data_IF_757626461661
#
_entry.id   IF_757626461661
#
_cell.length_a   1.000
_cell.length_b   1.000
_cell.length_c   1.000
_cell.angle_alpha   90.00
_cell.angle_beta   90.00
_cell.angle_gamma   90.00
#
_symmetry.space_group_name_H-M   'P 1'
#
loop_
_entity.id
_entity.type
_entity.pdbx_description
1 polymer ?
#
# COMPACT_ATOMS: atom_id res chain seq x y z
N UNK A 1 -46.90 46.38 27.70
CA UNK A 1 -46.46 47.21 26.61
C UNK A 1 -44.48 46.83 27.13
N UNK A 2 -44.16 45.54 26.48
CA UNK A 2 -42.63 45.38 26.80
C UNK A 2 -41.89 46.19 25.97
N UNK A 3 -40.65 46.62 27.18
CA UNK A 3 -39.42 47.17 26.83
C UNK A 3 -38.24 46.11 26.59
N UNK A 4 -38.20 44.96 25.66
CA UNK A 4 -36.96 43.94 25.71
C UNK A 4 -36.08 44.25 26.18
N UNK A 5 -35.79 44.06 27.12
CA UNK A 5 -34.62 44.34 28.10
C UNK A 5 -33.61 43.41 27.41
N UNK A 6 -32.03 44.25 26.95
CA UNK A 6 -30.78 43.69 26.63
C UNK A 6 -30.33 42.85 28.04
N UNK A 7 -29.86 41.35 28.30
CA UNK A 7 -29.30 40.58 28.83
C UNK A 7 -29.29 39.46 27.96
N UNK A 8 -28.12 39.11 26.95
CA UNK A 8 -27.61 38.04 26.43
C UNK A 8 -26.88 37.12 27.59
N UNK A 9 -27.60 36.39 28.17
CA UNK A 9 -26.63 34.91 29.02
C UNK A 9 -25.66 34.52 28.67
N UNK A 10 -25.13 34.80 29.86
CA UNK A 10 -23.93 34.24 30.69
C UNK A 10 -24.38 33.27 31.24
N UNK A 11 -24.45 31.86 31.43
CA UNK A 11 -24.08 30.72 32.07
C UNK A 11 -25.47 30.34 33.20
N UNK A 12 -25.78 28.60 32.45
CA UNK A 12 -25.97 27.86 34.06
C UNK A 12 -25.07 26.72 33.02
N UNK A 13 -24.00 26.11 34.10
CA UNK A 13 -23.27 25.25 33.87
C UNK A 13 -24.27 23.75 34.44
N UNK A 14 -24.72 23.28 33.51
CA UNK A 14 -25.74 22.06 33.68
C UNK A 14 -24.79 20.56 33.55
N UNK A 15 -24.80 20.03 34.41
CA UNK A 15 -23.75 19.05 34.92
C UNK A 15 -23.97 17.89 33.72
N UNK A 16 -23.34 16.85 32.79
CA UNK A 16 -23.16 15.97 32.31
C UNK A 16 -21.73 15.86 31.26
N UNK A 17 -21.27 14.98 31.78
CA UNK A 17 -19.89 15.03 31.23
C UNK A 17 -19.19 14.68 29.46
N UNK A 18 -17.98 14.84 29.48
CA UNK A 18 -17.22 14.79 28.34
C UNK A 18 -16.79 16.09 27.71
N UNK A 19 -15.70 16.66 27.74
CA UNK A 19 -14.79 16.98 26.68
C UNK A 19 -14.80 15.87 25.42
N UNK A 20 -14.77 16.68 24.33
CA UNK A 20 -14.24 15.91 22.93
C UNK A 20 -15.24 15.98 21.86
N UNK A 21 -15.38 16.50 21.59
CA UNK A 21 -15.79 15.64 19.79
C UNK A 21 -15.70 17.03 18.24
N UNK A 22 -14.87 17.22 17.97
CA UNK A 22 -13.43 16.07 17.46
C UNK A 22 -14.23 15.33 16.77
N UNK A 23 -14.10 15.71 15.37
CA UNK A 23 -14.58 14.90 14.38
C UNK A 23 -15.14 15.60 13.13
N UNK A 24 -14.53 16.63 12.81
CA UNK A 24 -14.96 17.62 11.40
C UNK A 24 -14.84 16.26 10.18
N UNK A 25 -15.43 15.85 9.78
CA UNK A 25 -16.26 14.50 8.89
C UNK A 25 -14.71 14.42 8.03
N UNK A 26 -13.74 13.29 7.99
CA UNK A 26 -13.32 13.06 6.64
C UNK A 26 -14.32 13.26 5.79
N UNK A 27 -14.00 14.03 4.38
CA UNK A 27 -14.48 14.32 2.71
C UNK A 27 -13.54 13.04 2.63
N UNK A 28 -13.66 11.62 2.30
CA UNK A 28 -13.41 10.99 1.42
C UNK A 28 -13.41 11.48 0.27
N UNK A 29 -12.21 11.73 -0.01
CA UNK A 29 -11.46 12.36 -1.43
C UNK A 29 -11.70 11.11 -2.53
N UNK A 30 -12.36 10.91 -2.84
CA UNK A 30 -12.57 10.14 -4.00
C UNK A 30 -11.99 10.47 -5.07
N UNK A 31 -10.26 10.16 -5.09
CA UNK A 31 -9.55 10.33 -6.05
C UNK A 31 -8.96 8.85 -6.11
N UNK A 32 -9.07 7.96 -7.32
CA UNK A 32 -9.13 6.83 -7.90
C UNK A 32 -7.43 7.13 -7.78
N UNK A 33 -6.18 6.59 -6.83
CA UNK A 33 -5.15 6.47 -7.26
C UNK A 33 -5.26 5.08 -7.38
N UNK A 34 -4.38 4.54 -8.79
CA UNK A 34 -4.57 3.13 -9.00
C UNK A 34 -3.07 2.71 -9.17
N UNK A 35 -2.71 1.80 -8.00
CA UNK A 35 -1.44 1.31 -8.10
C UNK A 35 -1.28 -0.26 -9.01
N UNK A 36 -0.86 -0.47 -9.80
CA UNK A 36 -0.56 -1.84 -10.42
C UNK A 36 0.66 -1.84 -11.04
N UNK A 37 1.68 -2.95 -10.18
CA UNK A 37 2.80 -3.25 -10.07
C UNK A 37 2.77 -4.77 -10.52
N UNK A 38 3.40 -4.54 -12.03
CA UNK A 38 3.93 -6.22 -12.18
C UNK A 38 5.39 -6.79 -11.59
N UNK A 39 4.82 -8.12 -10.85
CA UNK A 39 5.97 -8.73 -10.61
C UNK A 39 6.62 -9.79 -11.62
N UNK A 40 7.67 -9.70 -11.73
CA UNK A 40 8.88 -10.74 -12.69
C UNK A 40 10.06 -11.11 -11.98
N UNK A 41 9.97 -12.10 -12.39
CA UNK A 41 11.36 -12.54 -12.09
C UNK A 41 11.86 -13.41 -12.50
N UNK A 42 13.39 -13.28 -12.72
CA UNK A 42 14.23 -13.83 -13.63
C UNK A 42 13.85 -15.62 -14.19
N UNK A 43 13.32 -15.55 -14.83
CA UNK A 43 13.39 -16.64 -15.75
C UNK A 43 14.27 -18.01 -15.65
N UNK A 44 15.47 -17.57 -15.53
CA UNK A 44 17.06 -18.49 -14.88
C UNK A 44 16.71 -18.51 -13.99
N UNK A 45 16.48 -18.16 -13.20
CA UNK A 45 16.79 -18.51 -11.64
C UNK A 45 15.64 -19.23 -10.49
N UNK A 46 14.51 -19.55 -11.35
CA UNK A 46 13.50 -20.68 -10.93
C UNK A 46 13.22 -20.00 -9.79
N UNK A 47 12.53 -18.50 -9.99
CA UNK A 47 12.10 -17.96 -8.65
C UNK A 47 10.64 -18.22 -8.72
N UNK A 48 9.30 -18.48 -8.18
CA UNK A 48 8.27 -18.40 -8.06
C UNK A 48 7.33 -17.30 -7.24
N UNK A 49 6.77 -16.84 -7.60
CA UNK A 49 5.57 -15.68 -6.82
C UNK A 49 4.85 -16.10 -7.06
N UNK A 50 4.22 -16.15 -5.99
CA UNK A 50 2.70 -16.34 -4.98
C UNK A 50 1.85 -15.57 -3.74
N UNK A 51 0.70 -16.33 -3.71
CA UNK A 51 -0.03 -15.61 -2.51
C UNK A 51 0.89 -15.65 -1.35
N UNK A 52 1.04 -15.17 -0.40
CA UNK A 52 1.55 -15.51 1.45
C UNK A 52 0.40 -16.21 1.75
N UNK A 53 0.80 -17.74 2.27
CA UNK A 53 -0.10 -18.81 2.68
C UNK A 53 -0.59 -18.52 3.54
N UNK A 54 -1.98 -17.70 4.26
CA UNK A 54 -2.75 -17.27 5.07
C UNK A 54 -2.99 -16.18 5.48
N UNK A 55 -1.89 -15.18 4.50
CA UNK A 55 -2.00 -13.87 4.76
C UNK A 55 -3.13 -12.97 4.06
N UNK A 56 -3.90 -12.17 4.99
CA UNK A 56 -5.34 -12.38 4.41
C UNK A 56 -5.34 -10.33 3.27
N UNK A 57 -3.61 -10.16 3.20
CA UNK A 57 -3.39 -8.98 2.18
C UNK A 57 -3.30 -9.60 0.43
N UNK A 58 -2.84 -11.21 0.68
CA UNK A 58 -2.70 -11.85 -0.69
C UNK A 58 -3.54 -11.16 -1.75
N UNK A 59 -5.10 -10.89 -1.16
CA UNK A 59 -6.22 -10.57 -2.38
C UNK A 59 -5.43 -9.54 -3.04
N UNK A 60 -4.46 -8.11 -2.66
CA UNK A 60 -4.46 -7.75 -3.10
C UNK A 60 -2.78 -8.18 -5.00
N UNK A 61 -3.04 -9.52 -4.59
CA UNK A 61 -1.96 -9.96 -5.85
C UNK A 61 -2.73 -10.49 -6.75
N UNK A 62 -2.99 -10.18 -7.79
CA UNK A 62 -3.92 -10.58 -8.75
C UNK A 62 -2.84 -11.11 -10.02
N UNK A 63 -3.24 -11.47 -10.98
CA UNK A 63 -2.86 -12.45 -12.47
C UNK A 63 -3.50 -12.05 -13.17
N UNK A 64 -3.25 -10.96 -14.31
CA UNK A 64 -3.29 -10.99 -15.40
C UNK A 64 -3.68 -11.65 -16.79
N UNK A 65 -4.60 -11.19 -17.34
CA UNK A 65 -4.63 -12.22 -18.84
C UNK A 65 -3.50 -13.52 -19.43
N UNK A 66 -2.09 -12.72 -19.26
CA UNK A 66 -0.87 -12.94 -19.80
C UNK A 66 -0.19 -14.77 -18.62
N UNK A 67 -1.03 -14.24 -17.21
CA UNK A 67 -0.61 -14.90 -16.42
C UNK A 67 0.47 -14.46 -15.55
N UNK A 68 0.68 -13.10 -15.87
CA UNK A 68 1.85 -12.33 -15.13
C UNK A 68 1.06 -12.23 -13.73
N UNK A 69 2.04 -11.69 -12.60
CA UNK A 69 1.22 -11.37 -11.45
C UNK A 69 1.45 -10.10 -11.15
N UNK A 70 0.49 -9.43 -10.81
CA UNK A 70 0.07 -7.68 -10.82
C UNK A 70 -0.37 -7.61 -9.10
N UNK A 71 0.24 -6.38 -8.52
CA UNK A 71 -0.22 -6.08 -7.60
C UNK A 71 -1.27 -5.17 -7.68
N UNK A 72 -2.86 -5.07 -7.13
CA UNK A 72 -3.99 -4.33 -7.36
C UNK A 72 -4.64 -3.45 -6.59
N UNK A 73 -4.29 -2.46 -6.28
CA UNK A 73 -5.07 -1.40 -5.23
C UNK A 73 -6.10 -0.46 -5.97
N UNK A 74 -6.41 -1.11 -6.75
CA UNK A 74 -7.37 -0.06 -7.41
C UNK A 74 -8.68 -0.26 -6.70
N UNK A 75 -9.94 0.75 -6.93
CA UNK A 75 -11.23 0.44 -6.27
C UNK A 75 -12.11 -0.50 -6.64
N UNK A 76 -11.57 -0.97 -8.35
CA UNK A 76 -12.51 -1.72 -8.84
C UNK A 76 -11.69 -3.41 -7.90
N UNK A 77 -10.93 -3.70 -7.51
CA UNK A 77 -10.66 -4.68 -6.86
C UNK A 77 -10.93 -5.00 -5.98
N UNK A 78 -12.25 -5.96 -5.90
CA UNK A 78 -12.91 -5.94 -4.23
C UNK A 78 -12.52 -6.90 -3.95
N UNK A 79 -11.66 -6.77 -2.39
CA UNK A 79 -11.21 -7.28 -1.46
C UNK A 79 -12.58 -7.86 -0.41
N UNK A 80 -12.11 -8.49 0.54
CA UNK A 80 -13.16 -9.02 1.53
C UNK A 80 -12.52 -7.96 2.29
N UNK A 81 -11.88 -6.62 2.67
CA UNK A 81 -11.85 -5.79 2.94
C UNK A 81 -12.70 -4.54 2.50
N UNK A 82 -13.22 -4.66 1.40
CA UNK A 82 -13.48 -3.74 0.66
C UNK A 82 -12.71 -2.61 0.35
N UNK A 83 -11.62 -2.28 0.76
CA UNK A 83 -10.87 -1.35 0.49
C UNK A 83 -10.41 -0.68 -1.35
N UNK A 84 -10.84 0.42 -1.27
CA UNK A 84 -10.60 0.92 -2.49
C UNK A 84 -9.89 1.97 -2.64
N UNK A 85 -8.43 1.91 -3.40
CA UNK A 85 -7.58 2.54 -3.32
C UNK A 85 -6.53 2.70 -1.75
N UNK A 86 -5.66 3.65 -2.10
CA UNK A 86 -4.73 4.13 -0.89
C UNK A 86 -5.40 5.42 -0.16
N UNK A 87 -5.43 5.25 0.84
CA UNK A 87 -6.00 7.14 1.67
C UNK A 87 -4.95 7.73 1.38
N UNK A 88 -5.71 9.14 0.59
CA UNK A 88 -4.88 10.21 0.72
C UNK A 88 -4.75 10.94 1.70
N UNK A 89 -3.46 11.68 1.82
CA UNK A 89 -2.56 12.59 2.80
C UNK A 89 -2.24 11.12 4.01
N UNK A 90 -2.18 10.17 3.50
CA UNK A 90 -1.42 9.12 4.48
C UNK A 90 -0.48 8.17 4.00
N UNK A 91 -0.05 7.66 4.89
CA UNK A 91 1.23 6.08 4.99
C UNK A 91 0.50 4.97 5.61
N UNK A 92 0.04 4.25 4.43
CA UNK A 92 -0.76 2.75 3.94
C UNK A 92 0.63 1.89 4.37
N UNK A 93 0.63 0.71 5.03
CA UNK A 93 1.34 -0.01 5.31
C UNK A 93 0.18 -1.26 4.99
N UNK A 94 0.71 -2.24 3.96
CA UNK A 94 0.04 -3.40 3.10
C UNK A 94 0.52 -4.64 3.67
N UNK A 95 0.61 -5.35 4.70
CA UNK A 95 1.69 -6.55 5.11
C UNK A 95 1.67 -7.93 4.55
N UNK A 96 2.37 -8.48 3.69
CA UNK A 96 2.68 -9.74 3.33
C UNK A 96 1.65 -9.93 1.73
N UNK A 97 2.02 -9.04 1.26
CA UNK A 97 0.68 -8.89 -0.33
C UNK A 97 1.51 -10.09 -1.02
N UNK A 98 2.97 -10.59 -1.36
CA UNK A 98 3.27 -11.46 -2.02
C UNK A 98 4.54 -12.23 -1.53
N UNK A 99 5.07 -13.37 -1.92
CA UNK A 99 5.60 -14.12 -1.82
C UNK A 99 7.09 -14.59 -2.83
N UNK A 100 8.17 -14.57 -3.01
CA UNK A 100 8.96 -15.02 -3.56
C UNK A 100 9.86 -15.99 -3.56
N UNK A 101 9.53 -17.14 -3.45
CA UNK A 101 10.60 -18.81 -3.86
C UNK A 101 11.32 -19.07 -4.50
N UNK A 102 12.43 -19.42 -3.94
CA UNK A 102 13.77 -19.76 -4.35
C UNK A 102 13.20 -21.29 -5.13
N UNK A 103 12.79 -21.91 -6.84
CA UNK A 103 12.58 -23.22 -6.96
C UNK A 103 13.76 -23.68 -7.52
N UNK A 104 15.11 -23.66 -7.09
CA UNK A 104 16.29 -23.64 -7.77
C UNK A 104 17.12 -25.14 -6.68
N UNK A 105 18.10 -25.12 -7.12
CA UNK A 105 18.55 -25.85 -6.44
C UNK A 105 19.80 -25.56 -5.39
N UNK A 106 20.25 -24.31 -5.74
CA UNK A 106 21.02 -23.25 -4.92
C UNK A 106 20.71 -22.45 -4.46
N UNK A 107 21.36 -21.93 -3.06
CA UNK A 107 21.41 -20.36 -2.32
C UNK A 107 21.48 -19.49 -3.31
N UNK A 108 20.28 -18.57 -2.98
CA UNK A 108 20.33 -16.96 -4.03
C UNK A 108 20.32 -15.80 -3.49
N UNK A 109 21.08 -14.56 -3.49
CA UNK A 109 20.52 -13.64 -3.32
C UNK A 109 19.63 -12.88 -4.38
N UNK A 110 18.81 -12.67 -3.61
CA UNK A 110 17.85 -11.93 -4.00
C UNK A 110 17.84 -10.30 -4.05
N UNK A 111 17.99 -9.82 -5.29
CA UNK A 111 17.28 -8.11 -5.23
C UNK A 111 16.67 -7.67 -6.06
N UNK A 112 16.25 -6.57 -5.53
CA UNK A 112 14.64 -6.42 -6.28
C UNK A 112 15.18 -4.41 -6.79
N UNK A 113 14.39 -4.58 -8.33
CA UNK A 113 14.70 -3.02 -9.26
C UNK A 113 13.20 -2.40 -9.53
N UNK A 114 12.80 -1.44 -9.62
CA UNK A 114 13.10 -0.64 -8.47
C UNK A 114 12.51 -1.28 -7.15
N UNK A 115 13.28 -1.00 -6.19
CA UNK A 115 12.64 -0.85 -4.38
C UNK A 115 11.84 -0.08 -4.36
N UNK A 116 11.49 1.08 -5.16
CA UNK A 116 10.50 2.34 -4.87
C UNK A 116 9.72 3.41 -6.34
N UNK A 117 9.03 3.27 -6.44
CA UNK A 117 8.19 3.89 -7.14
C UNK A 117 7.60 4.99 -6.57
N UNK A 118 8.12 6.26 -7.50
CA UNK A 118 7.17 6.96 -7.40
C UNK A 118 6.46 8.18 -8.72
N UNK A 119 5.23 8.75 -8.52
CA UNK A 119 4.74 9.69 -9.13
C UNK A 119 4.08 10.67 -8.90
N UNK A 120 4.57 12.15 -9.19
CA UNK A 120 4.23 13.02 -8.96
C UNK A 120 3.59 13.93 -9.79
N UNK A 121 2.37 14.64 -9.57
CA UNK A 121 1.66 16.06 -9.77
C UNK A 121 1.31 17.09 -9.44
N UNK A 122 1.98 18.38 -10.09
CA UNK A 122 2.45 19.79 -9.43
C UNK A 122 3.37 19.28 -7.84
N UNK A 123 2.48 19.67 -6.61
CA UNK A 123 3.00 19.55 -5.22
C UNK A 123 2.64 18.29 -4.85
N UNK A 124 1.82 17.53 -5.16
CA UNK A 124 1.23 16.19 -4.65
C UNK A 124 2.14 15.07 -5.05
N UNK A 125 2.33 13.87 -4.54
CA UNK A 125 3.54 12.86 -4.06
C UNK A 125 2.92 11.32 -4.18
N UNK A 126 3.02 10.27 -5.04
CA UNK A 126 2.69 9.02 -4.39
C UNK A 126 3.74 8.28 -4.30
N UNK A 127 3.94 7.76 -3.47
CA UNK A 127 5.22 6.52 -3.19
C UNK A 127 4.79 5.48 -2.48
N UNK A 128 5.53 4.28 -3.92
CA UNK A 128 5.48 3.03 -3.17
C UNK A 128 6.55 2.47 -2.81
N UNK A 129 6.77 1.69 -1.55
CA UNK A 129 8.33 1.25 -1.26
C UNK A 129 7.95 -0.31 -1.13
N UNK A 130 8.55 -1.04 -1.59
CA UNK A 130 8.58 -2.86 -1.82
C UNK A 130 9.63 -3.56 -0.10
N UNK A 131 8.75 -4.23 0.62
CA UNK A 131 10.00 -4.66 1.67
C UNK A 131 9.91 -5.13 1.95
N UNK A 132 10.79 -6.22 1.90
CA UNK A 132 10.68 -7.80 2.47
C UNK A 132 10.77 -7.47 3.98
N UNK A 133 10.07 -8.54 4.32
CA UNK A 133 10.24 -9.52 6.14
C UNK A 133 11.19 -9.61 6.70
N UNK A 134 12.03 -10.04 6.02
CA UNK A 134 13.48 -10.16 6.26
C UNK A 134 15.15 -9.38 6.74
N UNK A 135 15.25 -9.38 5.87
CA UNK A 135 16.29 -8.30 5.07
C UNK A 135 16.01 -7.26 4.03
N UNK A 136 16.74 -6.16 4.13
CA UNK A 136 16.56 -4.88 3.31
C UNK A 136 17.55 -4.24 3.15
N UNK A 137 18.48 -4.36 2.00
CA UNK A 137 17.38 -4.32 0.34
C UNK A 137 17.43 -5.63 -0.22
N UNK A 138 17.86 -6.55 -0.10
CA UNK A 138 18.64 -7.60 -0.98
C UNK A 138 18.01 -8.81 0.56
N UNK A 139 17.97 -10.06 0.01
CA UNK A 139 17.58 -11.41 0.80
C UNK A 139 18.29 -12.43 0.21
N UNK A 140 18.46 -13.61 1.10
CA UNK A 140 19.46 -14.56 1.12
C UNK A 140 18.05 -15.55 1.12
N UNK A 141 17.83 -16.32 0.14
CA UNK A 141 17.08 -17.56 0.07
C UNK A 141 17.86 -19.30 -0.66
N UNK A 142 17.72 -19.67 0.80
CA UNK A 142 18.23 -20.92 0.07
C UNK A 142 17.12 -21.76 -0.59
N UNK A 143 17.43 -22.96 -0.76
CA UNK A 143 16.29 -23.42 -2.07
C UNK A 143 15.16 -23.90 -0.78
N UNK A 144 14.20 -24.26 -1.71
CA UNK A 144 12.73 -24.15 -1.21
C UNK A 144 12.28 -22.80 0.03
N UNK A 145 13.27 -22.21 0.27
CA UNK A 145 12.83 -21.26 1.01
C UNK A 145 12.32 -19.91 0.15
N UNK A 146 11.04 -18.96 0.77
CA UNK A 146 9.94 -17.86 0.40
C UNK A 146 10.37 -16.73 1.49
N UNK A 147 10.64 -15.46 0.65
CA UNK A 147 10.61 -14.08 1.26
C UNK A 147 9.44 -13.37 0.93
N UNK A 148 8.40 -13.10 1.92
CA UNK A 148 7.19 -12.06 2.12
C UNK A 148 7.86 -10.80 1.67
N UNK A 149 6.82 -10.27 0.86
CA UNK A 149 7.11 -8.84 0.64
C UNK A 149 5.56 -8.18 1.03
N UNK A 150 5.80 -6.54 1.89
CA UNK A 150 4.74 -5.80 2.04
C UNK A 150 4.97 -4.49 1.17
N UNK A 151 4.20 -3.94 1.16
CA UNK A 151 4.17 -2.56 0.50
C UNK A 151 4.01 -1.22 1.72
N UNK A 152 4.86 -0.26 1.73
CA UNK A 152 5.00 1.22 2.39
C UNK A 152 4.31 2.01 1.23
N UNK A 153 3.53 2.72 1.63
CA UNK A 153 2.50 3.78 0.45
C UNK A 153 2.28 5.05 0.83
N UNK A 154 3.06 6.19 0.53
CA UNK A 154 2.87 7.23 1.27
C UNK A 154 2.41 8.13 0.19
N UNK A 155 1.06 8.46 0.64
CA UNK A 155 0.16 9.66 -0.60
C UNK A 155 0.03 10.79 0.33
N UNK A 156 1.03 12.16 -0.44
CA UNK A 156 0.67 13.28 0.16
C UNK A 156 0.43 14.23 -1.09
N UNK A 157 -0.94 14.78 -0.99
CA UNK A 157 -2.03 15.27 -2.01
C UNK A 157 -1.97 16.86 -1.27
N UNK A 158 -1.43 17.47 -0.89
CA UNK A 158 -2.26 18.98 -0.57
C UNK A 158 -2.91 19.80 -0.81
N UNK A 159 -2.87 20.05 -2.40
CA UNK A 159 -3.94 19.77 -3.20
C UNK A 159 -5.33 18.89 -3.86
N UNK A 160 -6.45 19.93 -4.06
CA UNK A 160 -7.85 18.44 -4.49
C UNK A 160 -7.39 18.24 -5.66
N UNK A 161 -7.51 16.85 -6.36
CA UNK A 161 -7.87 16.91 -8.12
C UNK A 161 -6.44 16.29 -8.35
N UNK A 162 -5.27 15.64 -7.66
CA UNK A 162 -4.20 15.03 -8.20
C UNK A 162 -4.63 14.07 -8.86
N UNK A 163 -3.91 14.00 -9.98
CA UNK A 163 -3.84 12.57 -10.89
C UNK A 163 -2.54 11.89 -10.59
N UNK A 164 -2.75 11.26 -9.81
CA UNK A 164 -1.57 10.02 -9.17
C UNK A 164 -1.49 8.52 -9.49
N UNK A 165 -1.08 7.90 -10.27
CA UNK A 165 -0.82 6.56 -10.58
C UNK A 165 0.49 5.89 -10.53
N UNK A 166 0.63 4.66 -10.26
CA UNK A 166 1.65 4.06 -10.39
C UNK A 166 1.09 2.91 -11.17
N UNK A 167 2.07 2.33 -12.88
CA UNK A 167 2.02 1.83 -13.74
C UNK A 167 3.17 1.25 -14.05
N UNK A 168 3.83 0.24 -13.04
CA UNK A 168 5.56 0.17 -12.96
C UNK A 168 5.31 -1.68 -13.02
N UNK A 169 6.66 -2.20 -12.99
CA UNK A 169 7.45 -3.37 -12.81
C UNK A 169 8.10 -3.79 -12.02
N UNK A 170 8.33 -4.37 -10.82
CA UNK A 170 9.62 -5.25 -9.81
C UNK A 170 9.76 -6.26 -10.70
N UNK A 171 11.28 -5.90 -10.77
CA UNK A 171 12.37 -7.17 -11.48
C UNK A 171 12.94 -7.66 -9.94
N UNK A 172 12.29 -9.15 -9.95
CA UNK A 172 13.39 -10.25 -8.91
C UNK A 172 14.79 -10.70 -10.12
N UNK A 173 15.66 -10.31 -9.53
CA UNK A 173 17.08 -11.24 -9.68
C UNK A 173 17.68 -12.10 -8.81
N UNK A 174 18.10 -12.78 -9.04
CA UNK A 174 18.78 -14.12 -7.90
C UNK A 174 20.01 -14.21 -8.56
N UNK A 175 20.88 -13.79 -7.46
CA UNK A 175 22.36 -14.61 -7.48
C UNK A 175 22.54 -15.60 -7.20
N UNK A 176 23.66 -16.83 -7.33
CA UNK A 176 24.01 -17.87 -6.75
C UNK A 176 25.03 -17.43 -5.43
N UNK A 177 25.28 -17.08 -4.45
CA UNK A 177 26.00 -17.37 -3.56
C UNK A 177 26.91 -18.56 -3.40
N UNK A 178 28.84 -17.80 -3.81
CA UNK A 178 29.70 -18.63 -3.88
C UNK A 178 29.72 -18.57 -2.66
#
# INVERSE_FOLDING_TARGET
MDRRTLLKSLGVAGAGGAIVTGTGAFTSVEASRNVSVTVEGDASAYLSISEVSGAANSEYLTENGNGEKAIDLDSSNTTSGNGAGVNADAVTVIEDVFQVGNQGTQEVELDITPLTFVDTDGPDTLAVLVVPSTSFPAVTLGTGDSEAYSLVIDEFSPADGADLAIDSTINFTAEATN
#
